data_IF_980677273555
#
_entry.id   IF_980677273555
#
_cell.length_a   1.000
_cell.length_b   1.000
_cell.length_c   1.000
_cell.angle_alpha   90.00
_cell.angle_beta   90.00
_cell.angle_gamma   90.00
#
_symmetry.space_group_name_H-M   'P 1'
#
loop_
_entity.id
_entity.type
_entity.pdbx_description
1 polymer ?
#
# COMPACT_ATOMS: atom_id res chain seq x y z
N UNK A 1 -1.72 -11.03 11.20
CA UNK A 1 -2.89 -11.80 10.78
C UNK A 1 -2.63 -11.97 9.44
N UNK A 2 -1.91 -11.50 8.16
CA UNK A 2 -1.89 -11.36 6.53
C UNK A 2 -0.67 -12.51 6.96
N UNK A 3 -0.01 -12.82 7.52
CA UNK A 3 1.56 -13.16 7.48
C UNK A 3 2.43 -12.43 7.02
N UNK A 4 2.03 -10.73 6.93
CA UNK A 4 3.47 -10.00 6.61
C UNK A 4 4.22 -9.93 7.51
N UNK A 5 5.51 -9.78 7.21
CA UNK A 5 6.61 -10.16 7.70
C UNK A 5 7.75 -8.67 7.92
N UNK A 6 7.22 -7.71 8.96
CA UNK A 6 8.00 -6.90 9.08
C UNK A 6 8.77 -6.41 10.62
N UNK A 7 9.53 -5.81 10.36
CA UNK A 7 10.37 -5.50 11.60
C UNK A 7 10.00 -4.08 12.09
N UNK A 8 9.81 -4.23 13.62
CA UNK A 8 9.31 -2.43 13.76
C UNK A 8 10.42 -1.77 14.10
N UNK A 9 12.04 -2.15 13.85
CA UNK A 9 13.17 -1.10 13.66
C UNK A 9 13.30 -0.33 12.15
N UNK A 10 12.51 -1.26 11.33
CA UNK A 10 12.36 -0.80 10.04
C UNK A 10 11.02 0.53 9.55
N UNK A 11 10.21 0.25 10.78
CA UNK A 11 8.67 1.31 10.52
C UNK A 11 9.40 2.66 10.51
N UNK A 12 9.35 3.40 9.33
CA UNK A 12 9.75 5.19 9.42
C UNK A 12 8.34 6.05 9.48
N UNK A 13 7.63 6.66 9.95
CA UNK A 13 6.49 7.46 9.22
C UNK A 13 6.79 8.44 9.40
N UNK A 14 6.35 9.61 8.34
CA UNK A 14 6.12 10.48 8.11
C UNK A 14 6.73 11.68 9.30
N UNK A 15 6.31 11.48 10.21
CA UNK A 15 7.28 12.44 11.39
C UNK A 15 8.24 11.99 11.94
N UNK A 16 8.72 10.90 11.49
CA UNK A 16 10.72 10.28 11.33
C UNK A 16 11.68 11.58 10.46
N UNK A 17 10.95 12.07 9.64
CA UNK A 17 11.77 13.32 8.74
C UNK A 17 11.72 14.57 9.23
N UNK A 18 10.66 14.75 9.96
CA UNK A 18 10.30 16.31 10.51
C UNK A 18 11.52 17.34 11.01
N UNK A 19 12.40 16.77 11.50
CA UNK A 19 13.85 17.43 11.60
C UNK A 19 14.54 17.48 10.21
N UNK A 20 13.95 17.11 9.60
CA UNK A 20 14.76 17.43 7.76
C UNK A 20 14.40 18.32 7.39
N UNK A 21 12.97 18.36 7.27
CA UNK A 21 12.09 19.07 6.20
C UNK A 21 13.01 20.90 6.02
N UNK A 22 13.43 21.41 6.73
CA UNK A 22 13.65 22.76 6.50
C UNK A 22 14.99 22.75 5.73
N UNK A 23 15.85 21.49 5.88
CA UNK A 23 17.54 21.18 5.34
C UNK A 23 16.69 20.98 3.80
N UNK A 24 15.68 20.11 3.47
CA UNK A 24 15.59 20.22 1.95
C UNK A 24 15.20 21.04 1.14
N UNK A 25 14.41 22.01 1.95
CA UNK A 25 13.99 23.17 1.05
C UNK A 25 15.52 24.22 1.14
N UNK A 26 16.23 24.25 1.92
CA UNK A 26 17.53 24.73 2.14
C UNK A 26 18.44 24.14 0.93
N UNK A 27 18.19 22.91 0.81
CA UNK A 27 19.69 23.01 -0.48
C UNK A 27 18.37 22.80 -1.94
N UNK A 28 17.08 22.66 -1.30
CA UNK A 28 17.10 23.15 -3.16
C UNK A 28 17.06 25.14 -3.52
N UNK A 29 16.66 25.86 -2.22
CA UNK A 29 17.33 27.02 -3.00
C UNK A 29 18.94 27.04 -2.75
N UNK A 30 19.26 26.67 -2.05
CA UNK A 30 21.01 26.56 -2.38
C UNK A 30 21.08 26.17 -3.50
N UNK A 31 20.47 25.23 -4.27
CA UNK A 31 21.51 24.74 -5.42
C UNK A 31 21.18 25.37 -6.56
N UNK A 32 19.98 26.40 -6.61
CA UNK A 32 19.31 27.21 -7.43
C UNK A 32 17.91 26.40 -8.33
N UNK A 33 17.80 25.37 -7.71
CA UNK A 33 16.34 24.09 -8.15
C UNK A 33 15.46 24.84 -7.78
N UNK A 34 15.41 25.64 -6.61
CA UNK A 34 13.85 26.13 -6.42
C UNK A 34 14.26 27.69 -6.74
N UNK A 35 13.01 27.98 -6.06
CA UNK A 35 12.70 29.30 -5.88
C UNK A 35 11.55 29.98 -5.30
N UNK A 36 11.52 31.39 -4.93
CA UNK A 36 10.09 31.56 -3.99
C UNK A 36 9.00 31.76 -4.81
N UNK A 37 7.73 32.05 -4.45
CA UNK A 37 6.18 32.64 -5.96
C UNK A 37 5.82 32.67 -4.50
N UNK A 38 5.09 34.05 -4.65
CA UNK A 38 4.05 34.25 -3.89
C UNK A 38 3.95 33.58 -2.31
N UNK A 39 5.28 33.81 -1.87
CA UNK A 39 5.75 33.30 -0.43
C UNK A 39 5.70 31.73 -0.23
N UNK A 40 5.55 31.03 -1.05
CA UNK A 40 5.84 29.50 -1.03
C UNK A 40 7.17 29.32 -2.03
N UNK A 41 7.60 28.33 -1.20
CA UNK A 41 9.10 27.69 -2.43
C UNK A 41 8.75 26.72 -3.16
N UNK A 42 9.16 27.10 -4.30
CA UNK A 42 8.25 25.83 -5.24
C UNK A 42 9.46 25.43 -6.23
N UNK A 43 9.56 23.98 -6.57
CA UNK A 43 10.50 23.17 -7.66
C UNK A 43 9.51 23.33 -9.19
N UNK A 44 10.77 23.75 -10.27
CA UNK A 44 10.08 24.05 -11.59
C UNK A 44 10.53 22.75 -12.49
N UNK A 45 9.30 22.31 -13.23
CA UNK A 45 9.96 21.21 -14.34
C UNK A 45 9.69 21.88 -15.13
N UNK A 46 10.90 21.77 -16.23
CA UNK A 46 10.80 22.23 -17.81
C UNK A 46 9.71 21.59 -18.76
N UNK A 47 8.68 20.71 -18.37
CA UNK A 47 7.88 20.21 -19.37
C UNK A 47 6.25 20.21 -18.70
N UNK A 48 6.07 20.79 -17.62
CA UNK A 48 4.86 21.04 -17.03
C UNK A 48 4.48 22.43 -16.52
N UNK A 49 3.35 22.57 -16.94
CA UNK A 49 2.52 23.77 -16.65
C UNK A 49 2.99 24.23 -14.99
N UNK A 50 2.75 23.65 -13.82
CA UNK A 50 2.79 23.84 -12.67
C UNK A 50 4.00 22.89 -11.46
N UNK A 51 4.60 24.48 -10.59
CA UNK A 51 5.47 24.18 -10.12
C UNK A 51 4.91 22.82 -8.67
N UNK A 52 6.06 21.98 -8.32
CA UNK A 52 6.12 20.99 -6.88
C UNK A 52 6.14 22.43 -5.77
N UNK A 53 5.34 22.20 -5.08
CA UNK A 53 5.63 23.44 -3.95
C UNK A 53 5.95 22.40 -2.92
N UNK A 54 7.29 22.62 -2.26
CA UNK A 54 8.09 22.11 -1.46
C UNK A 54 7.61 22.72 0.32
N UNK A 55 7.37 24.15 0.78
CA UNK A 55 7.15 25.28 1.54
C UNK A 55 6.06 25.70 0.86
N UNK A 56 5.14 25.78 2.16
CA UNK A 56 3.86 26.75 1.83
C UNK A 56 4.08 28.44 2.37
N UNK A 57 3.45 29.15 1.94
CA UNK A 57 3.45 30.77 1.95
C UNK A 57 3.56 30.76 3.84
N UNK A 58 2.64 29.81 4.48
CA UNK A 58 2.61 29.98 6.32
C UNK A 58 3.53 29.23 6.84
N UNK A 59 4.91 28.65 5.96
CA UNK A 59 5.70 28.33 6.29
C UNK A 59 5.74 26.13 6.75
N UNK A 60 4.68 25.93 6.20
CA UNK A 60 4.37 24.70 6.57
C UNK A 60 4.78 23.88 5.31
N UNK A 61 5.06 22.89 5.35
CA UNK A 61 5.77 21.71 4.63
C UNK A 61 4.72 21.20 4.15
N UNK A 62 5.21 20.57 3.07
CA UNK A 62 3.75 19.53 2.18
C UNK A 62 4.74 17.80 2.13
N UNK A 63 3.47 16.79 1.55
CA UNK A 63 4.13 15.52 0.97
C UNK A 63 5.39 15.25 0.25
N UNK A 64 5.63 16.09 -0.55
CA UNK A 64 6.85 16.09 -1.69
C UNK A 64 8.16 16.47 -0.66
N UNK A 65 7.66 17.30 0.57
CA UNK A 65 8.97 17.93 1.04
C UNK A 65 9.59 16.47 1.98
N UNK A 66 8.34 15.78 2.35
CA UNK A 66 8.78 14.41 3.39
C UNK A 66 9.25 13.72 2.47
N UNK A 67 8.18 13.22 1.09
CA UNK A 67 8.94 12.20 0.22
C UNK A 67 10.25 12.75 -0.32
N UNK A 68 10.57 13.46 -0.33
CA UNK A 68 12.30 13.87 -0.67
C UNK A 68 13.31 13.55 0.34
N UNK A 69 13.06 13.99 1.58
CA UNK A 69 13.83 13.49 2.98
C UNK A 69 13.52 12.00 2.82
N UNK A 70 12.86 11.44 2.49
CA UNK A 70 12.24 9.60 2.38
C UNK A 70 13.39 9.16 1.70
N UNK A 71 13.71 9.67 0.26
CA UNK A 71 14.35 9.37 -0.68
C UNK A 71 15.65 9.75 -0.15
N UNK A 72 15.98 10.74 0.23
CA UNK A 72 17.98 11.22 0.66
C UNK A 72 18.39 10.69 1.92
N UNK A 73 17.58 10.20 2.77
CA UNK A 73 17.68 9.09 3.67
C UNK A 73 17.42 7.69 3.53
N UNK A 74 16.93 7.22 2.30
CA UNK A 74 16.96 5.82 2.39
C UNK A 74 18.16 5.64 1.20
N UNK A 75 18.63 5.88 0.28
CA UNK A 75 19.38 6.20 -0.80
C UNK A 75 21.19 6.32 -0.04
N UNK A 76 21.07 7.72 0.81
CA UNK A 76 22.38 7.83 1.65
C UNK A 76 22.84 7.35 3.12
N UNK A 77 21.34 7.15 3.94
CA UNK A 77 21.31 6.55 5.24
C UNK A 77 21.74 5.03 5.05
N UNK A 78 20.73 4.56 4.27
CA UNK A 78 20.63 3.14 4.21
C UNK A 78 21.04 2.24 3.24
N UNK A 79 21.34 3.50 2.09
CA UNK A 79 22.26 2.45 0.78
C UNK A 79 21.28 1.81 -0.02
N UNK A 80 19.90 2.16 -0.14
CA UNK A 80 19.10 1.24 -0.68
C UNK A 80 19.03 1.71 -2.66
N UNK A 81 19.51 0.64 -2.98
CA UNK A 81 19.50 0.61 -4.61
C UNK A 81 18.12 0.33 -5.40
N UNK A 82 17.85 0.19 -4.20
CA UNK A 82 15.89 0.20 -4.84
C UNK A 82 15.06 0.76 -4.35
N UNK A 83 13.97 1.51 -4.41
CA UNK A 83 13.18 2.04 -3.85
C UNK A 83 11.23 1.55 -4.26
N UNK A 84 10.39 1.14 -3.85
CA UNK A 84 9.20 0.91 -4.30
C UNK A 84 8.45 1.81 -3.74
N UNK A 85 7.97 2.64 -3.93
CA UNK A 85 6.74 3.14 -3.69
C UNK A 85 4.79 2.35 -4.07
N UNK A 86 4.59 1.66 -2.85
CA UNK A 86 3.30 1.19 -3.38
C UNK A 86 1.73 1.66 -2.71
N UNK A 87 1.71 2.54 -3.56
CA UNK A 87 0.57 3.67 -3.10
C UNK A 87 -0.56 3.91 -3.89
N UNK A 88 -1.79 4.52 -3.78
CA UNK A 88 -2.51 4.72 -5.03
C UNK A 88 -2.33 4.88 -6.35
N UNK A 89 -2.75 4.60 -7.19
CA UNK A 89 -2.20 5.16 -8.80
C UNK A 89 -2.33 6.56 -9.23
N UNK A 90 -3.36 6.98 -8.62
CA UNK A 90 -3.28 7.99 -9.01
C UNK A 90 -2.58 9.41 -8.35
N UNK A 91 -1.60 8.75 -7.24
CA UNK A 91 -0.28 9.64 -7.07
C UNK A 91 0.58 9.55 -7.91
N UNK A 92 0.35 8.78 -9.25
CA UNK A 92 1.84 8.67 -10.15
C UNK A 92 2.13 10.22 -10.35
N UNK A 93 1.61 11.52 -10.77
CA UNK A 93 2.31 12.38 -10.77
C UNK A 93 2.84 12.94 -10.07
N UNK A 94 2.76 12.90 -8.39
CA UNK A 94 3.13 13.41 -7.30
C UNK A 94 4.57 12.58 -6.89
N UNK A 95 4.78 11.09 -7.61
CA UNK A 95 5.55 10.66 -7.44
C UNK A 95 6.72 10.83 -8.62
N UNK A 96 6.36 10.78 -10.01
CA UNK A 96 6.72 11.79 -10.91
C UNK A 96 7.56 12.90 -10.65
N UNK A 97 6.86 13.59 -10.25
CA UNK A 97 7.86 15.19 -9.97
C UNK A 97 8.63 15.13 -8.86
N UNK A 98 8.28 14.20 -7.32
CA UNK A 98 9.40 14.27 -6.51
C UNK A 98 10.33 13.34 -6.93
N UNK A 99 10.06 12.19 -7.55
CA UNK A 99 11.57 11.56 -8.48
C UNK A 99 12.34 12.37 -9.15
N UNK A 100 11.63 13.54 -9.58
CA UNK A 100 12.61 13.83 -10.90
C UNK A 100 13.50 14.94 -10.35
N UNK A 101 12.78 15.74 -9.19
CA UNK A 101 13.59 16.51 -7.76
C UNK A 101 14.36 16.15 -7.51
N UNK A 102 13.96 14.82 -7.16
CA UNK A 102 15.43 13.74 -5.88
C UNK A 102 16.22 13.92 -7.33
N UNK A 103 16.39 13.69 -8.11
CA UNK A 103 17.53 13.65 -9.30
C UNK A 103 18.33 15.07 -9.60
N UNK A 104 17.54 15.79 -9.91
CA UNK A 104 17.83 17.43 -9.52
C UNK A 104 18.81 17.81 -8.13
N UNK A 105 19.46 17.33 -7.35
CA UNK A 105 20.00 17.56 -6.31
C UNK A 105 21.00 15.64 -6.21
N UNK A 106 20.85 14.99 -7.22
CA UNK A 106 21.35 13.44 -7.15
C UNK A 106 20.93 13.15 -5.79
N UNK A 107 19.95 13.09 -5.33
CA UNK A 107 19.73 12.17 -3.79
C UNK A 107 19.04 10.83 -4.34
N UNK A 108 19.00 10.22 -5.36
CA UNK A 108 18.54 9.39 -6.08
C UNK A 108 20.21 8.25 -6.11
N UNK A 109 21.43 8.69 -5.69
CA UNK A 109 22.54 8.00 -5.52
C UNK A 109 22.92 7.74 -4.37
N UNK A 110 23.37 6.30 -4.30
CA UNK A 110 23.53 5.72 -3.00
C UNK A 110 25.31 6.14 -2.14
N UNK A 111 25.45 6.53 -1.01
CA UNK A 111 26.93 6.61 -0.73
C UNK A 111 27.91 5.82 -1.22
N UNK A 112 27.69 4.31 -2.15
CA UNK A 112 28.51 3.62 -3.13
C UNK A 112 28.65 4.53 -4.20
N UNK A 113 27.91 5.33 -4.85
CA UNK A 113 27.47 5.82 -5.94
C UNK A 113 26.57 4.79 -6.81
N UNK A 114 26.10 3.98 -6.29
CA UNK A 114 24.76 3.52 -7.25
C UNK A 114 23.77 4.56 -7.33
N UNK A 115 23.50 4.67 -9.10
CA UNK A 115 21.88 5.19 -9.23
C UNK A 115 20.43 4.23 -8.75
N UNK A 116 19.81 4.75 -7.53
CA UNK A 116 18.69 3.75 -7.06
C UNK A 116 17.46 3.91 -8.26
N UNK A 117 16.71 2.76 -8.81
CA UNK A 117 15.64 2.55 -8.76
C UNK A 117 14.68 3.29 -8.03
N UNK A 118 14.01 4.07 -8.49
CA UNK A 118 12.76 4.78 -7.97
C UNK A 118 11.76 4.30 -8.68
N UNK A 119 10.61 3.63 -7.79
CA UNK A 119 9.40 2.85 -8.80
C UNK A 119 7.92 3.09 -7.97
N UNK A 120 7.30 3.59 -8.29
CA UNK A 120 5.86 3.86 -8.08
C UNK A 120 5.40 2.84 -8.69
N UNK A 121 4.78 1.93 -7.39
CA UNK A 121 3.61 0.79 -8.16
C UNK A 121 2.49 0.73 -7.54
N UNK A 122 1.57 1.60 -8.74
CA UNK A 122 0.35 2.18 -8.16
C UNK A 122 -0.63 0.73 -8.31
N UNK A 123 -1.26 0.86 -7.34
CA UNK A 123 -2.76 0.37 -7.16
C UNK A 123 -4.24 0.49 -7.14
N UNK A 124 -4.92 -0.06 -7.80
CA UNK A 124 -6.36 0.35 -8.11
C UNK A 124 -7.38 0.20 -6.62
N UNK A 125 -8.07 0.70 -7.07
CA UNK A 125 -9.42 0.95 -5.72
C UNK A 125 -10.06 -0.23 -5.53
N UNK A 126 -10.26 -0.50 -4.07
CA UNK A 126 -11.25 -1.61 -3.94
C UNK A 126 -12.91 -1.14 -3.78
N UNK A 127 -13.51 -1.28 -4.97
CA UNK A 127 -14.64 -1.06 -5.00
C UNK A 127 -15.63 -2.12 -4.38
N UNK A 128 -16.92 -2.02 -3.84
CA UNK A 128 -18.40 -2.23 -3.58
C UNK A 128 -19.06 -2.64 -4.55
N UNK A 129 -19.86 -3.13 -4.71
CA UNK A 129 -20.91 -4.28 -5.43
C UNK A 129 -21.76 -2.92 -6.22
N UNK A 130 -21.28 -1.71 -5.73
CA UNK A 130 -22.37 -0.42 -6.21
C UNK A 130 -21.19 -0.21 -7.38
N UNK A 131 -20.35 -0.35 -7.97
CA UNK A 131 -18.89 0.15 -8.40
C UNK A 131 -18.33 1.41 -7.78
N UNK A 132 -18.54 1.95 -6.32
CA UNK A 132 -17.96 2.44 -5.47
C UNK A 132 -16.99 2.43 -5.10
N UNK A 133 -15.83 3.03 -4.29
CA UNK A 133 -15.19 2.89 -3.65
C UNK A 133 -15.64 1.84 -1.86
N UNK A 134 -15.18 0.76 -1.52
CA UNK A 134 -15.32 -0.18 -0.67
C UNK A 134 -16.17 1.04 0.41
N UNK A 135 -17.40 0.93 1.36
CA UNK A 135 -17.48 1.49 2.53
C UNK A 135 -18.34 0.49 3.87
N UNK A 136 -18.28 0.73 4.87
CA UNK A 136 -18.91 -0.21 5.85
C UNK A 136 -20.34 0.19 5.81
N UNK A 137 -21.48 -0.57 5.93
CA UNK A 137 -22.73 -0.47 6.48
C UNK A 137 -22.79 0.89 6.86
N UNK A 138 -22.07 1.29 7.84
CA UNK A 138 -22.61 2.80 8.70
C UNK A 138 -21.82 3.69 7.63
N UNK A 139 -21.53 3.66 6.08
CA UNK A 139 -21.69 4.84 5.11
C UNK A 139 -20.09 5.36 4.93
N UNK A 140 -19.04 4.75 6.42
CA UNK A 140 -17.62 4.86 6.26
C UNK A 140 -17.20 3.95 5.76
N UNK A 141 -15.57 4.86 5.41
CA UNK A 141 -14.63 3.59 4.18
C UNK A 141 -14.17 2.63 5.24
N UNK A 142 -14.63 1.25 4.54
CA UNK A 142 -13.78 -0.01 5.09
C UNK A 142 -12.57 -0.24 5.41
N UNK A 143 -12.34 -0.71 7.25
CA UNK A 143 -11.16 -0.60 7.62
C UNK A 143 -10.55 -2.12 7.18
N UNK A 144 -9.53 -2.13 6.70
CA UNK A 144 -8.37 -3.64 6.23
C UNK A 144 -8.71 -4.49 7.70
N UNK A 145 -8.87 -4.10 9.08
CA UNK A 145 -8.85 -4.88 10.12
C UNK A 145 -10.61 -5.31 9.90
N UNK A 146 -11.46 -4.42 9.81
CA UNK A 146 -13.63 -5.24 9.15
C UNK A 146 -13.41 -6.01 8.02
N UNK A 147 -12.59 -5.78 7.27
CA UNK A 147 -12.26 -6.71 5.91
C UNK A 147 -11.85 -8.41 6.23
N UNK A 148 -11.01 -8.00 6.74
CA UNK A 148 -9.96 -9.60 7.37
C UNK A 148 -11.04 -10.18 8.74
N UNK A 149 -11.69 -9.33 9.36
CA UNK A 149 -12.74 -10.26 10.54
C UNK A 149 -14.56 -10.49 10.06
N UNK A 150 -14.49 -10.33 8.70
CA UNK A 150 -15.69 -10.69 8.17
C UNK A 150 -15.55 -11.38 7.20
N UNK A 151 -14.11 -11.72 6.75
CA UNK A 151 -13.89 -12.62 6.18
C UNK A 151 -13.65 -14.29 6.69
N UNK A 152 -12.83 -13.52 7.47
CA UNK A 152 -12.87 -14.92 9.06
C UNK A 152 -13.89 -15.46 9.60
N UNK A 153 -14.73 -14.48 9.47
CA UNK A 153 -16.64 -14.77 10.01
C UNK A 153 -17.37 -15.66 8.94
N UNK A 154 -17.46 -15.34 7.59
CA UNK A 154 -17.84 -15.91 6.64
C UNK A 154 -17.14 -17.38 5.97
N UNK A 155 -15.79 -17.29 6.10
CA UNK A 155 -14.87 -18.40 5.59
C UNK A 155 -15.45 -19.70 6.90
N UNK A 156 -15.27 -19.01 8.18
CA UNK A 156 -16.05 -19.82 9.56
C UNK A 156 -17.67 -20.35 8.92
N UNK A 157 -18.08 -20.23 9.17
CA UNK A 157 -19.71 -20.12 8.92
C UNK A 157 -19.63 -21.19 7.74
N UNK A 158 -19.11 -20.88 6.31
CA UNK A 158 -19.11 -22.27 5.06
C UNK A 158 -18.16 -23.15 5.69
N UNK A 159 -17.12 -23.72 6.28
CA UNK A 159 -16.44 -24.38 7.08
C UNK A 159 -17.61 -24.90 8.06
N UNK A 160 -17.97 -24.50 8.91
CA UNK A 160 -19.15 -25.34 10.01
C UNK A 160 -20.67 -25.96 9.25
N UNK A 161 -20.92 -24.86 8.20
CA UNK A 161 -22.05 -25.29 7.05
C UNK A 161 -21.70 -27.01 6.32
N UNK A 162 -20.19 -26.84 5.73
CA UNK A 162 -19.66 -28.04 5.27
C UNK A 162 -19.73 -29.10 6.04
N UNK A 163 -19.15 -28.82 7.15
CA UNK A 163 -18.50 -30.25 8.30
C UNK A 163 -20.04 -30.70 8.61
N UNK A 164 -21.12 -30.24 8.54
CA UNK A 164 -22.83 -30.99 8.73
C UNK A 164 -22.30 -32.12 7.48
N UNK A 165 -22.19 -31.93 6.36
CA UNK A 165 -22.43 -33.39 5.32
C UNK A 165 -21.30 -34.39 5.87
N UNK A 166 -21.55 -35.59 6.33
CA UNK A 166 -20.81 -37.10 6.85
C UNK A 166 -19.68 -37.40 5.49
N UNK A 167 -19.63 -36.61 4.26
CA UNK A 167 -18.69 -37.06 3.48
C UNK A 167 -17.67 -36.14 3.49
N UNK A 168 -18.28 -34.65 3.86
CA UNK A 168 -17.45 -33.94 3.99
C UNK A 168 -15.75 -34.06 4.53
N UNK A 169 -14.67 -33.78 4.72
CA UNK A 169 -13.32 -33.94 5.48
C UNK A 169 -13.38 -33.74 6.34
N UNK A 170 -14.24 -32.12 7.16
CA UNK A 170 -14.07 -31.33 8.16
C UNK A 170 -15.47 -32.43 9.08
N UNK A 171 -15.80 -33.42 8.86
CA UNK A 171 -16.89 -33.75 9.74
C UNK A 171 -16.41 -34.51 10.64
N UNK A 172 -16.99 -34.43 12.11
CA UNK A 172 -16.35 -34.76 13.19
C UNK A 172 -15.01 -34.50 13.61
N UNK A 173 -14.78 -33.07 13.05
CA UNK A 173 -14.04 -31.91 13.67
C UNK A 173 -14.27 -31.35 14.89
N UNK A 174 -13.23 -31.36 15.40
CA UNK A 174 -13.53 -30.26 17.09
C UNK A 174 -14.27 -28.84 16.72
N UNK A 175 -14.62 -28.20 16.97
CA UNK A 175 -15.11 -26.88 17.07
C UNK A 175 -13.85 -25.94 16.88
N UNK A 176 -12.67 -25.98 17.15
CA UNK A 176 -11.15 -25.48 17.46
C UNK A 176 -10.56 -25.75 16.33
N UNK A 177 -10.57 -27.31 15.88
CA UNK A 177 -10.14 -27.19 14.43
C UNK A 177 -10.76 -26.32 13.39
N UNK A 178 -12.16 -26.80 13.55
CA UNK A 178 -13.36 -25.97 12.13
C UNK A 178 -12.67 -24.18 12.42
N UNK A 179 -12.89 -23.97 13.67
CA UNK A 179 -12.56 -22.01 14.02
C UNK A 179 -11.13 -22.28 13.36
N UNK A 180 -10.00 -22.83 12.83
CA UNK A 180 -8.90 -22.42 12.72
C UNK A 180 -9.08 -23.29 11.21
N UNK A 181 -9.66 -24.14 11.05
CA UNK A 181 -9.63 -24.19 9.01
C UNK A 181 -10.67 -22.72 8.80
N UNK A 182 -11.58 -22.51 9.35
CA UNK A 182 -12.60 -21.47 9.21
C UNK A 182 -11.70 -20.37 8.60
N UNK A 183 -10.82 -19.88 9.79
CA UNK A 183 -9.65 -18.52 10.24
C UNK A 183 -9.00 -18.75 8.62
N UNK A 184 -8.45 -20.15 8.84
CA UNK A 184 -7.40 -20.06 7.10
C UNK A 184 -8.18 -19.49 5.52
N UNK A 185 -9.67 -20.39 5.96
CA UNK A 185 -9.61 -20.24 4.54
C UNK A 185 -10.46 -18.54 4.04
N UNK A 186 -11.15 -17.58 5.42
CA UNK A 186 -10.99 -15.97 5.10
C UNK A 186 -9.45 -15.88 4.83
N UNK A 187 -8.76 -15.59 5.50
CA UNK A 187 -7.27 -15.02 5.44
C UNK A 187 -7.01 -15.48 3.83
N UNK A 188 -6.95 -16.72 3.41
CA UNK A 188 -6.86 -17.22 1.73
C UNK A 188 -7.68 -16.48 0.79
N UNK A 189 -8.76 -16.37 1.43
CA UNK A 189 -10.21 -15.32 0.50
C UNK A 189 -9.70 -14.16 -0.08
N UNK A 190 -8.89 -13.34 1.03
CA UNK A 190 -8.94 -11.88 0.78
C UNK A 190 -7.38 -12.22 0.33
N UNK A 191 -6.81 -12.91 0.31
CA UNK A 191 -5.10 -12.72 -0.01
C UNK A 191 -5.06 -13.07 -1.93
N UNK A 192 -6.12 -14.43 -1.67
CA UNK A 192 -6.43 -14.75 -2.90
C UNK A 192 -6.43 -13.48 -4.14
N UNK A 193 -7.53 -12.90 -3.82
CA UNK A 193 -8.53 -11.82 -4.18
C UNK A 193 -7.84 -10.87 -4.96
N UNK A 194 -7.05 -10.53 -3.61
CA UNK A 194 -5.91 -9.53 -3.76
C UNK A 194 -4.80 -9.77 -5.23
N UNK A 195 -4.20 -10.42 -4.46
CA UNK A 195 -3.26 -11.28 -5.31
C UNK A 195 -3.17 -11.45 -6.76
N UNK A 196 -4.51 -12.30 -7.12
CA UNK A 196 -5.07 -12.82 -8.38
C UNK A 196 -5.59 -11.12 -9.51
N UNK A 197 -5.68 -10.57 -8.96
CA UNK A 197 -6.24 -9.05 -9.66
C UNK A 197 -4.69 -8.52 -10.17
N UNK A 198 -5.07 -7.67 -11.19
CA UNK A 198 -4.33 -6.64 -12.04
C UNK A 198 -4.22 -5.52 -10.90
N UNK A 199 -3.08 -5.43 -9.47
CA UNK A 199 -2.89 -4.72 -9.10
C UNK A 199 -3.32 -3.01 -9.57
N UNK A 200 -3.07 -2.82 -10.93
CA UNK A 200 -3.21 -1.09 -11.13
C UNK A 200 -4.82 -1.01 -11.50
N UNK A 201 -5.33 -2.24 -11.14
CA UNK A 201 -6.82 -2.16 -11.80
C UNK A 201 -7.53 -1.95 -10.39
N UNK A 202 -8.86 -1.26 -10.44
CA UNK A 202 -10.11 -1.34 -9.78
C UNK A 202 -10.58 -2.94 -9.85
N UNK A 203 -10.59 -3.15 -8.62
CA UNK A 203 -12.13 -4.36 -8.69
C UNK A 203 -12.85 -4.72 -7.78
N UNK A 204 -14.03 -5.21 -8.07
CA UNK A 204 -14.97 -5.11 -6.91
C UNK A 204 -14.71 -6.23 -5.86
N UNK A 205 -15.14 -5.89 -4.42
CA UNK A 205 -15.03 -6.74 -3.86
C UNK A 205 -16.15 -7.56 -3.43
N UNK A 206 -16.26 -9.12 -3.61
CA UNK A 206 -17.21 -9.88 -3.62
C UNK A 206 -16.70 -10.93 -2.66
N UNK A 207 -17.33 -10.45 -1.64
CA UNK A 207 -16.96 -11.61 -0.01
C UNK A 207 -17.82 -13.11 -0.58
N UNK A 208 -18.83 -12.83 -0.91
CA UNK A 208 -19.29 -14.50 -1.29
C UNK A 208 -18.94 -15.29 -2.27
N UNK A 209 -18.02 -15.03 -3.39
CA UNK A 209 -17.52 -15.03 -4.26
C UNK A 209 -16.53 -15.92 -3.82
N UNK A 210 -15.63 -14.90 -2.76
CA UNK A 210 -14.30 -14.98 -2.43
C UNK A 210 -13.69 -16.35 -1.58
N UNK A 211 -14.88 -16.50 -0.81
CA UNK A 211 -14.88 -17.57 0.36
C UNK A 211 -15.50 -18.88 -0.33
N UNK A 212 -16.04 -18.75 -1.40
CA UNK A 212 -16.15 -19.98 -2.15
C UNK A 212 -15.28 -20.84 -1.99
N UNK A 213 -15.59 -22.47 -2.30
CA UNK A 213 -14.87 -23.75 -2.34
C UNK A 213 -14.98 -24.01 -3.68
N UNK A 214 -15.55 -23.50 -4.67
CA UNK A 214 -15.38 -23.61 -5.93
C UNK A 214 -14.42 -22.70 -6.85
N UNK A 215 -14.39 -22.58 -8.46
CA UNK A 215 -13.75 -21.59 -9.13
C UNK A 215 -12.19 -21.29 -8.37
N UNK A 216 -11.96 -20.30 -8.67
CA UNK A 216 -10.80 -19.37 -8.78
C UNK A 216 -10.64 -18.55 -7.26
N UNK A 217 -10.65 -18.98 -6.24
CA UNK A 217 -10.57 -18.83 -5.34
C UNK A 217 -9.11 -19.26 -3.85
N UNK A 218 -9.06 -18.53 -3.38
CA UNK A 218 -8.40 -18.73 -1.96
C UNK A 218 -8.70 -20.38 -1.45
N UNK A 219 -9.93 -20.16 -1.08
CA UNK A 219 -9.98 -21.96 -0.61
C UNK A 219 -10.39 -22.91 -1.22
N UNK A 220 -10.33 -22.81 -2.54
CA UNK A 220 -10.05 -23.73 -3.56
C UNK A 220 -8.36 -24.03 -3.87
N UNK A 221 -7.56 -23.03 -3.44
CA UNK A 221 -6.00 -23.21 -3.38
C UNK A 221 -5.63 -24.00 -2.10
N UNK A 222 -6.19 -23.93 -0.84
CA UNK A 222 -5.75 -24.55 -0.05
C UNK A 222 -6.49 -26.25 0.00
N UNK A 223 -7.57 -26.09 -0.77
CA UNK A 223 -8.16 -27.49 -1.25
C UNK A 223 -6.68 -27.80 -1.94
N UNK A 224 -6.44 -27.57 -3.21
CA UNK A 224 -5.26 -27.88 -3.96
C UNK A 224 -4.23 -28.70 -3.45
N UNK A 225 -3.28 -27.36 -2.80
CA UNK A 225 -2.67 -27.62 -1.35
C UNK A 225 -2.75 -29.18 -0.62
N UNK A 226 -3.72 -29.34 -0.05
CA UNK A 226 -4.24 -30.19 0.72
C UNK A 226 -4.24 -31.76 0.21
N UNK A 227 -4.44 -31.80 -1.10
CA UNK A 227 -4.46 -32.89 -1.84
C UNK A 227 -3.32 -33.52 -2.13
#
# INVERSE_FOLDING_TARGET
LLGVRMRRDSDKGESFYNHQLAGVVDAFLASGKAREDDGAIVVDFPDRDRPMIIRKRDGGFLYATTDLAAIRHRTHDLNADRILYIVDIRQRDHFRDVFEASRMLGWDTCADGLVAELNHLGFGTVLGADGKPLKTRSGTNASLMGLIEEAIRRGTDAVLARSQDPSAPTHGLSEEDLGRIGRAVGIAAIKYADLSSDAAKDYVFDMDRMVAFEGDTGPYLLYAHAR
#
